data_IF_305907631351
#
_entry.id   IF_305907631351
#
_cell.length_a   1.000
_cell.length_b   1.000
_cell.length_c   1.000
_cell.angle_alpha   90.00
_cell.angle_beta   90.00
_cell.angle_gamma   90.00
#
_symmetry.space_group_name_H-M   'P 1'
#
loop_
_entity.id
_entity.type
_entity.pdbx_description
1 polymer ?
#
# COMPACT_ATOMS: atom_id res chain seq x y z
N UNK A 1 -0.86 -14.31 17.08
CA UNK A 1 -0.61 -12.57 16.73
C UNK A 1 -1.08 -12.45 15.44
N UNK A 2 -0.72 -12.68 14.40
CA UNK A 2 -1.25 -12.63 12.96
C UNK A 2 -2.21 -13.16 12.75
N UNK A 3 -2.75 -14.23 13.22
CA UNK A 3 -4.26 -15.02 13.32
C UNK A 3 -5.10 -13.98 13.98
N UNK A 4 -4.89 -13.39 15.42
CA UNK A 4 -5.42 -12.29 16.04
C UNK A 4 -6.04 -11.24 15.34
N UNK A 5 -5.08 -10.73 14.66
CA UNK A 5 -5.72 -9.68 13.81
C UNK A 5 -6.90 -9.54 12.84
N UNK A 6 -6.66 -10.99 11.98
CA UNK A 6 -7.76 -11.33 11.02
C UNK A 6 -9.06 -11.39 11.34
N UNK A 7 -8.94 -12.21 12.97
CA UNK A 7 -10.25 -13.05 13.54
C UNK A 7 -10.84 -11.90 14.49
N UNK A 8 -10.33 -10.78 14.61
CA UNK A 8 -10.55 -9.41 14.90
C UNK A 8 -11.12 -8.26 14.18
N UNK A 9 -10.53 -7.73 12.97
CA UNK A 9 -10.96 -6.97 12.24
C UNK A 9 -11.31 -7.99 11.24
N UNK A 10 -12.32 -7.54 10.30
CA UNK A 10 -13.07 -7.96 8.96
C UNK A 10 -12.69 -6.83 8.01
N UNK A 11 -12.51 -7.60 6.81
CA UNK A 11 -11.76 -6.40 5.74
C UNK A 11 -10.46 -5.96 5.37
N UNK A 12 -9.55 -6.23 6.53
CA UNK A 12 -8.39 -6.23 6.44
C UNK A 12 -7.59 -6.42 4.92
N UNK A 13 -6.78 -5.55 4.01
CA UNK A 13 -5.97 -5.56 3.20
C UNK A 13 -4.63 -6.07 3.77
N UNK A 14 -3.58 -6.69 3.46
CA UNK A 14 -2.14 -7.06 3.17
C UNK A 14 -1.50 -6.13 2.91
N UNK A 15 -1.14 -5.09 4.18
CA UNK A 15 0.16 -4.23 3.58
C UNK A 15 1.18 -4.64 2.72
N UNK A 16 1.80 -4.20 1.86
CA UNK A 16 3.14 -4.31 1.10
C UNK A 16 4.37 -4.86 2.03
N UNK A 17 4.16 -3.94 2.43
CA UNK A 17 5.47 -3.89 3.55
C UNK A 17 5.44 -4.78 5.02
N UNK A 18 4.39 -5.49 5.33
CA UNK A 18 3.98 -6.81 6.09
C UNK A 18 4.81 -7.67 5.14
N UNK A 19 4.15 -7.80 3.89
CA UNK A 19 4.47 -8.72 2.82
C UNK A 19 6.09 -9.53 2.65
N UNK A 20 6.57 -8.41 2.17
CA UNK A 20 8.46 -7.63 2.38
C UNK A 20 8.68 -7.96 3.55
N UNK A 21 8.58 -7.94 4.97
CA UNK A 21 9.00 -8.28 6.17
C UNK A 21 9.31 -9.51 6.22
N UNK A 22 7.77 -10.03 6.14
CA UNK A 22 7.76 -11.58 6.23
C UNK A 22 8.71 -12.15 5.19
N UNK A 23 9.14 -11.83 3.81
CA UNK A 23 9.62 -12.70 3.36
C UNK A 23 11.01 -12.61 3.49
N UNK A 24 11.92 -11.24 3.68
CA UNK A 24 12.84 -11.20 3.82
C UNK A 24 13.31 -11.92 4.93
N UNK A 25 12.61 -12.44 6.02
CA UNK A 25 12.84 -13.38 6.80
C UNK A 25 12.36 -14.80 6.62
N UNK A 26 12.15 -15.14 5.12
CA UNK A 26 11.57 -16.29 4.88
C UNK A 26 10.97 -17.46 5.18
N UNK A 27 9.92 -16.37 6.14
CA UNK A 27 8.91 -17.00 6.60
C UNK A 27 7.25 -17.40 6.05
N UNK A 28 7.69 -18.76 5.03
CA UNK A 28 6.99 -18.78 3.90
C UNK A 28 5.17 -19.28 4.35
N UNK A 29 5.45 -19.67 5.52
CA UNK A 29 3.98 -20.26 6.10
C UNK A 29 2.97 -18.57 6.22
N UNK A 30 4.34 -17.74 6.69
CA UNK A 30 2.93 -16.71 7.05
C UNK A 30 2.52 -15.79 6.28
N UNK A 31 3.76 -16.53 5.10
CA UNK A 31 3.14 -15.27 3.49
C UNK A 31 1.71 -16.31 3.06
N UNK A 32 2.01 -17.47 3.41
CA UNK A 32 1.03 -18.53 2.89
C UNK A 32 -0.53 -17.57 3.75
N UNK A 33 -0.26 -17.79 4.72
CA UNK A 33 -1.50 -17.06 5.78
C UNK A 33 -2.07 -15.75 4.96
N UNK A 34 -1.17 -14.77 5.18
CA UNK A 34 -1.17 -13.95 4.60
C UNK A 34 -1.86 -13.17 3.09
N UNK A 35 -1.92 -14.58 2.35
CA UNK A 35 -1.96 -14.34 1.42
C UNK A 35 -3.76 -15.15 1.18
N UNK A 36 -3.73 -16.37 2.09
CA UNK A 36 -4.85 -16.74 1.92
C UNK A 36 -6.31 -15.71 2.88
N UNK A 37 -5.87 -15.19 3.93
CA UNK A 37 -6.73 -14.11 4.20
C UNK A 37 -6.86 -12.55 3.88
N UNK A 38 -6.24 -12.31 3.12
CA UNK A 38 -5.83 -11.64 2.27
C UNK A 38 -7.55 -10.60 1.13
N UNK A 39 -8.35 -9.55 2.01
CA UNK A 39 -9.12 -9.15 0.83
C UNK A 39 -9.45 -8.35 0.79
N UNK A 40 -8.09 -7.70 0.34
CA UNK A 40 -7.35 -7.09 -0.96
C UNK A 40 -7.87 -7.18 -2.35
N UNK A 41 -7.36 -8.84 -2.32
CA UNK A 41 -7.46 -9.75 -3.55
C UNK A 41 -8.51 -9.47 -4.87
N UNK A 42 -9.98 -9.64 -4.25
CA UNK A 42 -11.21 -9.17 -4.92
C UNK A 42 -10.91 -7.65 -5.29
N UNK A 43 -10.38 -7.00 -5.21
CA UNK A 43 -10.24 -5.75 -6.11
C UNK A 43 -9.24 -5.25 -7.20
N UNK A 44 -9.33 -5.43 -8.53
CA UNK A 44 -8.20 -4.80 -9.40
C UNK A 44 -7.85 -3.74 -9.15
N UNK A 45 -6.33 -4.00 -8.60
CA UNK A 45 -5.39 -3.00 -8.39
C UNK A 45 -4.67 -2.48 -9.74
N UNK A 46 -4.47 -1.09 -9.88
CA UNK A 46 -3.66 -0.22 -10.81
C UNK A 46 -2.18 0.27 -9.76
N UNK A 47 -1.13 -0.55 -10.58
CA UNK A 47 -0.40 0.46 -9.53
C UNK A 47 0.56 1.49 -10.19
N UNK A 48 0.09 2.69 -9.55
CA UNK A 48 0.44 4.18 -9.67
C UNK A 48 2.10 4.42 -9.54
N UNK A 49 2.78 4.88 -10.11
CA UNK A 49 3.70 5.51 -9.89
C UNK A 49 3.20 7.23 -9.38
N UNK A 50 3.61 7.63 -8.01
CA UNK A 50 2.69 9.14 -7.68
C UNK A 50 4.52 9.39 -7.85
N UNK A 51 4.60 10.93 -8.44
CA UNK A 51 5.61 11.76 -8.63
C UNK A 51 4.95 12.96 -7.55
N UNK A 52 5.86 12.93 -6.52
CA UNK A 52 5.55 14.18 -5.42
C UNK A 52 5.96 15.51 -6.42
N UNK A 53 5.26 16.56 -6.71
CA UNK A 53 5.49 17.67 -7.41
C UNK A 53 5.76 18.41 -5.80
N UNK A 54 7.26 18.63 -5.72
CA UNK A 54 7.08 19.19 -4.15
C UNK A 54 7.66 20.83 -5.11
N UNK A 55 6.31 21.47 -4.95
CA UNK A 55 6.59 23.05 -5.30
C UNK A 55 7.26 23.69 -3.50
N UNK A 56 8.22 22.95 -3.32
CA UNK A 56 8.50 23.75 -2.23
C UNK A 56 9.39 25.40 -2.63
N UNK A 57 8.63 26.42 -2.87
CA UNK A 57 9.17 27.93 -3.14
C UNK A 57 9.82 28.21 -1.54
N UNK A 58 11.44 27.40 -1.59
CA UNK A 58 12.49 28.19 -0.31
C UNK A 58 13.28 27.83 -1.08
N UNK A 59 14.17 28.57 -1.64
CA UNK A 59 15.99 28.82 -2.27
C UNK A 59 16.86 28.69 -0.85
N UNK A 60 17.29 27.49 -1.10
CA UNK A 60 18.22 27.12 -0.58
C UNK A 60 18.50 25.60 -0.47
N UNK A 61 19.78 25.02 -0.97
CA UNK A 61 19.54 23.83 -0.87
C UNK A 61 20.75 23.07 -1.83
N UNK A 62 21.43 22.41 -2.21
CA UNK A 62 21.73 21.58 -3.65
C UNK A 62 20.43 20.49 -4.04
N UNK A 63 20.56 20.35 -5.18
CA UNK A 63 19.55 19.59 -5.77
C UNK A 63 20.60 17.88 -5.62
N UNK A 64 19.59 17.02 -4.82
CA UNK A 64 19.77 15.98 -4.36
C UNK A 64 18.90 14.85 -5.72
N UNK A 65 19.46 13.57 -6.37
CA UNK A 65 18.70 13.29 -7.36
C UNK A 65 17.49 12.74 -6.77
N UNK A 66 16.42 12.95 -7.46
CA UNK A 66 14.84 12.66 -6.94
C UNK A 66 14.51 11.07 -6.35
N UNK A 67 14.43 10.77 -5.23
CA UNK A 67 13.98 9.77 -4.57
C UNK A 67 12.73 10.29 -4.26
N UNK A 68 12.16 10.73 -4.85
CA UNK A 68 10.27 11.02 -4.11
C UNK A 68 9.50 10.84 -4.72
N UNK A 69 9.61 9.29 -5.42
CA UNK A 69 8.66 8.54 -6.96
C UNK A 69 9.14 7.30 -5.67
N UNK A 70 7.42 6.88 -5.35
CA UNK A 70 7.24 5.56 -5.21
C UNK A 70 5.74 5.14 -5.85
N UNK A 71 5.83 3.91 -5.65
CA UNK A 71 4.67 3.35 -6.49
C UNK A 71 3.83 2.98 -5.48
N UNK A 72 2.65 3.03 -5.65
CA UNK A 72 1.39 2.72 -4.73
C UNK A 72 0.57 1.90 -5.79
N UNK A 73 0.09 1.11 -4.92
CA UNK A 73 -1.21 0.08 -4.84
C UNK A 73 -2.48 0.79 -5.34
N UNK A 74 -3.16 1.04 -5.90
CA UNK A 74 -4.36 1.92 -6.00
C UNK A 74 -5.82 1.04 -6.25
N UNK A 75 -6.37 1.18 -5.86
CA UNK A 75 -7.87 -0.04 -6.10
C UNK A 75 -8.69 0.76 -7.22
N UNK A 76 -8.54 0.02 -8.47
CA UNK A 76 -9.65 0.41 -9.35
C UNK A 76 -10.75 0.56 -9.19
N UNK A 77 -11.46 1.92 -8.99
CA UNK A 77 -12.54 2.21 -8.24
C UNK A 77 -13.58 2.13 -9.88
N UNK A 78 -15.18 1.60 -9.24
CA UNK A 78 -16.33 1.36 -10.26
C UNK A 78 -16.14 2.97 -10.73
N UNK A 79 -17.09 2.30 -12.59
CA UNK A 79 -17.37 4.10 -12.92
C UNK A 79 -18.23 5.13 -12.14
N UNK A 80 -18.98 4.37 -11.48
CA UNK A 80 -20.53 5.08 -10.65
C UNK A 80 -19.74 5.53 -8.86
N UNK A 81 -18.51 5.33 -9.03
CA UNK A 81 -18.04 5.68 -7.61
C UNK A 81 -17.44 7.01 -7.50
N UNK A 82 -18.67 7.61 -6.42
CA UNK A 82 -18.61 9.09 -6.02
C UNK A 82 -17.65 9.16 -4.54
N UNK A 83 -16.85 8.60 -4.46
CA UNK A 83 -16.24 8.56 -3.17
C UNK A 83 -15.56 10.08 -3.07
N UNK A 84 -15.04 10.92 -2.33
CA UNK A 84 -14.12 11.62 -2.12
C UNK A 84 -12.88 10.75 -1.76
N UNK A 85 -12.07 11.19 -2.14
CA UNK A 85 -10.54 11.12 -2.16
C UNK A 85 -10.33 11.69 -0.96
N UNK A 86 -10.41 11.13 0.29
CA UNK A 86 -10.05 11.54 1.52
C UNK A 86 -8.92 9.88 2.10
N UNK A 87 -7.65 10.20 1.65
CA UNK A 87 -6.82 9.23 2.10
C UNK A 87 -6.58 9.81 3.24
N UNK A 88 -7.29 9.65 4.62
CA UNK A 88 -7.02 9.69 5.86
C UNK A 88 -6.58 8.28 6.73
N UNK A 89 -5.32 8.41 6.85
CA UNK A 89 -4.60 7.69 7.87
C UNK A 89 -5.27 7.77 9.22
#
# INVERSE_FOLDING_TARGET
>A
MVKWFFDHFSGLEVPAEVVTAAASKGHLPVLQFLLENDQGRCCDHKRKTVEMEVEWSTGWGPTLPREDSWTESVPIMPKEWNGLVLATW
#
